data_IF_419012715216
#
_entry.id   IF_419012715216
#
_cell.length_a   1.000
_cell.length_b   1.000
_cell.length_c   1.000
_cell.angle_alpha   90.00
_cell.angle_beta   90.00
_cell.angle_gamma   90.00
#
_symmetry.space_group_name_H-M   'P 1'
#
loop_
_entity.id
_entity.type
_entity.pdbx_description
1 polymer ?
#
# COMPACT_ATOMS: atom_id res chain seq x y z
N UNK A 1 -56.84 70.19 42.38
CA UNK A 1 -57.43 69.52 43.31
C UNK A 1 -56.59 68.04 43.23
N UNK A 2 -56.11 67.31 44.15
CA UNK A 2 -54.45 65.54 43.53
C UNK A 2 -55.87 64.78 44.09
N UNK A 3 -55.22 63.73 44.11
CA UNK A 3 -54.73 63.06 43.04
C UNK A 3 -54.95 61.31 43.05
N UNK A 4 -54.86 60.46 42.16
CA UNK A 4 -54.38 59.16 42.52
C UNK A 4 -54.38 57.73 41.26
N UNK A 5 -53.51 57.37 40.98
CA UNK A 5 -53.23 55.96 40.45
C UNK A 5 -54.45 54.76 39.93
N UNK A 6 -52.96 54.79 38.55
CA UNK A 6 -52.02 53.93 38.40
C UNK A 6 -52.76 52.82 37.66
N UNK A 7 -53.02 52.66 36.64
CA UNK A 7 -52.93 51.08 35.94
C UNK A 7 -51.93 51.40 34.63
N UNK A 8 -50.25 50.89 35.00
CA UNK A 8 -49.50 50.36 34.05
C UNK A 8 -49.90 49.24 33.52
N UNK A 9 -49.99 49.31 31.98
CA UNK A 9 -49.61 48.38 30.89
C UNK A 9 -48.72 48.47 30.32
N UNK A 10 -47.53 48.59 30.47
CA UNK A 10 -46.26 47.60 29.52
C UNK A 10 -46.37 46.89 28.98
N UNK A 11 -46.62 46.60 27.84
CA UNK A 11 -46.78 45.02 26.82
C UNK A 11 -45.77 45.09 25.60
N UNK A 12 -44.86 45.83 25.95
CA UNK A 12 -43.73 45.96 25.13
C UNK A 12 -42.94 44.28 25.60
N UNK A 13 -43.01 43.12 25.04
CA UNK A 13 -42.12 42.05 24.27
C UNK A 13 -42.36 40.72 23.92
N UNK A 14 -42.38 41.18 22.96
CA UNK A 14 -42.18 39.88 21.85
C UNK A 14 -41.27 38.85 22.29
N UNK A 15 -41.27 38.45 23.39
CA UNK A 15 -40.39 36.93 23.72
C UNK A 15 -40.20 36.26 22.27
N UNK A 16 -39.66 36.52 21.00
CA UNK A 16 -39.73 35.69 20.12
C UNK A 16 -39.16 34.05 20.46
N UNK A 17 -39.88 32.98 19.60
CA UNK A 17 -39.96 31.80 20.00
C UNK A 17 -38.66 31.51 19.78
N UNK A 18 -37.47 32.31 19.32
CA UNK A 18 -35.90 31.44 19.44
C UNK A 18 -35.28 32.18 20.72
N UNK A 19 -36.47 32.54 21.55
CA UNK A 19 -35.64 32.57 23.73
C UNK A 19 -35.83 30.73 23.82
N UNK A 20 -37.54 30.86 23.56
CA UNK A 20 -37.99 29.09 24.07
C UNK A 20 -37.42 27.92 23.44
N UNK A 21 -36.72 28.22 22.03
CA UNK A 21 -36.03 27.36 21.98
C UNK A 21 -34.48 27.15 22.13
N UNK A 22 -33.71 28.71 22.53
CA UNK A 22 -32.49 28.82 22.94
C UNK A 22 -32.57 28.06 24.52
N UNK A 23 -33.85 28.43 25.16
CA UNK A 23 -33.53 27.57 26.50
C UNK A 23 -33.95 26.68 26.67
N UNK A 24 -34.41 25.81 25.67
CA UNK A 24 -35.10 24.26 25.27
C UNK A 24 -33.46 23.82 25.08
N UNK A 25 -32.63 23.99 24.47
CA UNK A 25 -31.53 23.72 23.75
C UNK A 25 -30.52 23.96 24.75
N UNK A 26 -30.74 24.86 25.27
CA UNK A 26 -29.58 24.90 26.68
C UNK A 26 -29.87 23.91 27.89
N UNK A 27 -31.18 24.11 28.31
CA UNK A 27 -31.58 22.72 29.25
C UNK A 27 -31.27 21.63 28.58
N UNK A 28 -31.79 20.86 27.42
CA UNK A 28 -30.87 19.81 26.69
C UNK A 28 -29.68 19.52 26.66
N UNK A 29 -28.79 20.26 26.52
CA UNK A 29 -27.74 20.33 26.44
C UNK A 29 -26.71 20.52 28.16
N UNK A 30 -27.66 20.78 29.21
CA UNK A 30 -27.49 21.12 30.29
C UNK A 30 -27.98 19.36 31.31
N UNK A 31 -28.77 19.12 30.76
CA UNK A 31 -29.07 17.39 30.97
C UNK A 31 -28.38 16.55 30.54
N UNK A 32 -28.22 16.97 29.18
CA UNK A 32 -27.40 15.53 28.37
C UNK A 32 -26.30 15.47 28.28
N UNK A 33 -25.34 17.40 28.97
CA UNK A 33 -24.09 17.15 29.52
C UNK A 33 -23.62 16.62 31.07
N UNK A 34 -24.76 16.84 31.34
CA UNK A 34 -25.09 15.93 32.95
C UNK A 34 -25.01 14.64 33.05
N UNK A 35 -25.44 14.12 31.59
CA UNK A 35 -25.76 12.66 32.15
C UNK A 35 -24.60 11.70 31.18
N UNK A 36 -23.43 12.36 30.78
CA UNK A 36 -22.28 12.28 30.18
C UNK A 36 -21.08 12.16 31.39
N UNK A 37 -21.35 13.64 31.93
CA UNK A 37 -20.06 13.85 32.88
C UNK A 37 -20.29 12.79 34.25
N UNK A 38 -21.15 11.91 34.29
CA UNK A 38 -21.72 11.34 35.22
C UNK A 38 -21.41 11.74 36.71
N UNK A 39 -22.51 12.78 36.95
CA UNK A 39 -22.56 13.89 38.19
C UNK A 39 -23.87 13.74 39.15
N UNK A 40 -24.56 13.05 38.90
CA UNK A 40 -25.66 12.18 39.44
C UNK A 40 -25.86 10.95 39.91
N UNK A 41 -25.26 11.05 41.20
CA UNK A 41 -24.95 9.69 42.28
C UNK A 41 -26.62 9.37 42.61
N UNK A 42 -27.00 8.18 42.13
CA UNK A 42 -28.18 7.94 42.94
C UNK A 42 -29.25 8.43 42.64
N UNK A 43 -30.32 8.16 41.91
CA UNK A 43 -31.85 7.32 42.32
C UNK A 43 -32.68 7.00 41.29
N UNK A 44 -33.32 5.94 40.97
CA UNK A 44 -33.96 5.03 40.85
C UNK A 44 -35.12 5.29 39.93
N UNK A 45 -34.65 6.15 38.49
CA UNK A 45 -35.73 6.11 37.63
C UNK A 45 -35.43 6.12 36.43
N UNK A 46 -34.62 4.99 36.12
CA UNK A 46 -34.73 4.38 34.53
C UNK A 46 -34.71 3.11 34.47
N UNK A 47 -35.68 2.23 34.43
CA UNK A 47 -35.90 0.78 34.66
C UNK A 47 -34.89 0.01 33.47
N UNK A 48 -34.23 -0.90 33.58
CA UNK A 48 -33.56 -2.31 33.37
C UNK A 48 -33.49 -2.30 32.05
N UNK A 49 -34.15 -1.37 30.73
CA UNK A 49 -34.19 -1.50 29.66
C UNK A 49 -32.95 -0.79 28.49
N UNK A 50 -31.61 -0.80 29.27
CA UNK A 50 -30.83 0.01 28.32
C UNK A 50 -29.10 -0.80 28.53
N UNK A 51 -29.80 -2.22 29.11
CA UNK A 51 -28.54 -2.98 29.41
C UNK A 51 -27.68 -3.85 28.23
N UNK A 52 -28.90 -3.95 26.91
CA UNK A 52 -28.28 -4.26 25.61
C UNK A 52 -28.22 -3.62 24.45
N UNK A 53 -27.55 -2.64 24.71
CA UNK A 53 -27.48 -1.77 23.95
C UNK A 53 -26.21 -1.31 22.95
N UNK A 54 -26.12 -2.06 21.75
CA UNK A 54 -25.56 -2.10 20.51
C UNK A 54 -24.45 -0.62 20.62
N UNK A 55 -25.51 0.67 21.12
CA UNK A 55 -24.12 1.72 21.65
C UNK A 55 -23.18 1.63 22.31
N UNK A 56 -23.22 0.90 23.22
CA UNK A 56 -22.04 0.46 23.90
C UNK A 56 -21.02 -0.74 22.89
N UNK A 57 -21.65 -1.57 22.37
CA UNK A 57 -20.34 -2.23 21.71
C UNK A 57 -19.97 -1.56 20.51
N UNK A 58 -20.67 -0.63 19.53
CA UNK A 58 -19.78 0.45 19.34
C UNK A 58 -19.07 1.13 19.52
N UNK A 59 -19.14 1.61 20.82
CA UNK A 59 -18.12 2.69 21.55
C UNK A 59 -17.35 2.20 21.84
N UNK A 60 -17.38 0.74 22.56
CA UNK A 60 -16.23 -0.25 22.65
C UNK A 60 -15.54 -0.94 21.45
N UNK A 61 -16.50 -0.89 20.15
CA UNK A 61 -15.48 -1.28 19.06
C UNK A 61 -15.07 0.15 18.10
N UNK A 62 -15.37 1.09 18.26
CA UNK A 62 -14.65 2.48 18.38
C UNK A 62 -13.63 2.56 18.71
N UNK A 63 -13.36 2.51 20.22
CA UNK A 63 -12.20 2.36 21.10
C UNK A 63 -11.38 1.61 20.58
N UNK A 64 -11.64 -0.15 20.38
CA UNK A 64 -10.53 -0.96 20.52
C UNK A 64 -10.17 -0.65 18.59
N UNK A 65 -10.66 -0.01 17.67
CA UNK A 65 -10.24 -0.05 16.26
C UNK A 65 -9.00 1.36 16.12
N UNK A 66 -9.58 2.12 17.23
CA UNK A 66 -8.79 3.56 17.38
C UNK A 66 -7.27 3.36 17.91
N UNK A 67 -7.44 2.38 19.42
CA UNK A 67 -6.24 1.66 19.66
C UNK A 67 -5.74 1.16 18.68
N UNK A 68 -6.07 -0.19 17.77
CA UNK A 68 -5.49 -0.53 16.49
C UNK A 68 -4.77 0.32 15.93
N UNK A 69 -5.31 1.18 15.37
CA UNK A 69 -4.53 2.62 14.65
C UNK A 69 -3.58 3.00 15.41
N UNK A 70 -3.65 3.52 16.30
CA UNK A 70 -2.50 3.89 17.34
C UNK A 70 -1.32 3.07 17.40
N UNK A 71 -1.50 1.86 17.87
CA UNK A 71 -0.29 1.20 17.52
C UNK A 71 0.16 0.99 16.09
N UNK A 72 -0.65 1.13 15.04
CA UNK A 72 -0.10 0.72 13.84
C UNK A 72 0.64 1.95 13.15
N UNK A 73 0.33 3.31 14.14
CA UNK A 73 0.90 4.47 13.25
C UNK A 73 1.96 4.64 14.41
N UNK A 74 2.52 4.13 15.51
CA UNK A 74 3.65 3.95 16.15
C UNK A 74 4.94 3.03 15.42
N UNK A 75 3.74 2.39 14.95
CA UNK A 75 4.68 1.49 13.84
C UNK A 75 5.29 1.82 12.73
N UNK A 76 4.40 1.87 12.16
CA UNK A 76 4.33 3.02 10.96
C UNK A 76 6.09 4.57 11.38
N UNK A 77 5.97 4.91 12.60
CA UNK A 77 6.28 6.33 13.08
C UNK A 77 7.93 5.40 12.95
N UNK A 78 8.00 4.55 14.09
CA UNK A 78 8.82 3.70 14.00
C UNK A 78 9.69 3.27 13.04
N UNK A 79 9.39 2.79 11.67
CA UNK A 79 9.91 2.11 11.04
C UNK A 79 10.01 3.66 9.60
N UNK A 80 9.24 4.91 9.79
CA UNK A 80 9.82 5.64 9.00
C UNK A 80 11.24 6.10 9.69
N UNK A 81 11.59 5.97 11.04
CA UNK A 81 12.90 6.49 11.42
C UNK A 81 13.54 5.81 10.70
N UNK A 82 13.76 4.29 10.62
CA UNK A 82 14.58 3.08 10.05
C UNK A 82 15.22 3.32 8.55
N UNK A 83 13.92 3.64 7.97
CA UNK A 83 13.89 4.01 6.58
C UNK A 83 15.40 5.01 5.86
N UNK A 84 15.74 5.69 6.44
CA UNK A 84 16.81 6.48 6.13
C UNK A 84 17.77 6.28 6.07
N UNK A 85 18.44 5.34 7.16
CA UNK A 85 19.09 4.48 7.39
C UNK A 85 19.65 3.43 6.35
N UNK A 86 18.38 2.34 6.50
CA UNK A 86 18.03 1.49 5.41
C UNK A 86 18.43 1.62 4.31
N UNK A 87 18.30 3.14 3.77
CA UNK A 87 18.51 3.16 2.25
C UNK A 87 19.90 4.06 1.79
N UNK A 88 20.65 4.12 2.61
CA UNK A 88 22.16 4.79 2.64
C UNK A 88 22.47 3.80 2.71
N UNK A 89 22.28 2.69 3.41
CA UNK A 89 23.22 0.95 3.52
C UNK A 89 22.94 0.46 1.87
N UNK A 90 21.84 0.61 1.39
CA UNK A 90 21.10 -0.06 0.09
C UNK A 90 22.09 0.66 -0.75
N UNK A 91 22.64 1.82 -0.93
CA UNK A 91 22.97 3.12 -1.63
C UNK A 91 24.34 2.74 -1.85
N UNK A 92 25.23 1.99 -0.67
CA UNK A 92 26.36 2.45 -0.56
C UNK A 92 26.77 0.85 -1.10
N UNK A 93 25.59 -0.10 -0.57
CA UNK A 93 26.17 -1.87 -1.29
C UNK A 93 25.92 -1.70 -2.55
N UNK A 94 24.73 -0.47 -2.82
CA UNK A 94 24.98 -0.48 -5.14
C UNK A 94 26.21 0.23 -5.30
N UNK A 95 26.60 1.10 -4.82
CA UNK A 95 27.81 1.92 -4.72
C UNK A 95 29.03 0.63 -4.81
N UNK A 96 29.06 0.12 -4.28
CA UNK A 96 30.03 -1.17 -4.09
C UNK A 96 29.68 -2.11 -5.66
N UNK A 97 28.98 -3.02 -5.77
CA UNK A 97 28.47 -3.48 -6.45
C UNK A 97 29.27 -2.70 -8.08
N UNK A 98 28.85 -1.68 -8.08
CA UNK A 98 29.10 -1.24 -9.51
C UNK A 98 30.44 -0.56 -9.83
N UNK A 99 31.27 -0.44 -8.40
CA UNK A 99 32.77 -0.39 -8.35
C UNK A 99 33.25 -1.86 -8.96
N UNK A 100 32.60 -2.88 -8.08
CA UNK A 100 33.29 -4.56 -8.47
C UNK A 100 32.80 -4.51 -9.97
N UNK A 101 31.75 -4.31 -10.28
CA UNK A 101 31.70 -4.46 -11.94
C UNK A 101 32.69 -3.69 -12.92
N UNK A 102 33.01 -2.49 -12.50
CA UNK A 102 33.74 -2.26 -13.30
C UNK A 102 35.61 -2.27 -12.94
N UNK A 103 35.49 -2.88 -12.04
CA UNK A 103 36.75 -3.35 -11.74
C UNK A 103 36.82 -4.76 -12.56
N UNK A 104 35.61 -5.61 -12.56
CA UNK A 104 35.82 -6.97 -13.16
C UNK A 104 36.21 -6.75 -14.97
N UNK A 105 35.06 -5.53 -14.94
CA UNK A 105 35.64 -5.40 -16.35
C UNK A 105 37.18 -4.93 -16.97
N UNK A 106 37.97 -3.74 -16.25
CA UNK A 106 38.93 -3.45 -16.22
C UNK A 106 39.96 -4.34 -16.36
N UNK A 107 39.75 -5.49 -15.59
CA UNK A 107 40.78 -6.49 -15.31
C UNK A 107 40.73 -7.91 -16.56
N UNK A 108 39.16 -7.69 -16.84
CA UNK A 108 39.00 -8.31 -18.10
C UNK A 108 39.09 -8.37 -19.55
N UNK A 109 39.17 -6.71 -19.37
CA UNK A 109 39.97 -5.38 -20.88
C UNK A 109 41.60 -5.96 -20.42
N UNK A 110 42.17 -5.63 -19.52
CA UNK A 110 43.84 -6.13 -19.22
C UNK A 110 44.11 -7.21 -19.85
N UNK A 111 43.57 -8.13 -19.05
CA UNK A 111 43.63 -9.66 -19.58
C UNK A 111 43.60 -10.00 -20.85
N UNK A 112 42.54 -9.40 -21.55
CA UNK A 112 42.47 -9.90 -22.69
C UNK A 112 43.29 -8.66 -23.71
N UNK A 113 43.66 -7.97 -23.39
CA UNK A 113 45.13 -6.71 -24.07
C UNK A 113 46.57 -7.44 -24.26
N UNK A 114 46.81 -7.99 -22.83
CA UNK A 114 48.20 -8.72 -22.79
C UNK A 114 48.15 -10.12 -24.05
N UNK A 115 46.91 -10.99 -23.76
CA UNK A 115 47.22 -12.34 -24.69
C UNK A 115 47.33 -11.44 -26.12
N UNK A 116 46.36 -10.37 -26.41
CA UNK A 116 46.76 -9.96 -27.73
C UNK A 116 47.82 -9.57 -27.95
N UNK A 117 48.67 -9.14 -27.03
CA UNK A 117 49.79 -8.42 -27.20
C UNK A 117 50.83 -9.64 -27.71
N UNK A 118 50.64 -10.54 -26.96
CA UNK A 118 51.62 -11.79 -27.07
C UNK A 118 50.83 -12.48 -28.57
N UNK A 119 50.03 -12.08 -29.05
CA UNK A 119 49.25 -12.85 -30.72
C UNK A 119 50.09 -12.28 -31.09
N UNK A 120 50.54 -10.40 -31.18
CA UNK A 120 50.52 -9.72 -32.19
C UNK A 120 52.37 -9.49 -32.46
N UNK A 121 53.32 -10.21 -31.38
CA UNK A 121 54.76 -10.90 -31.45
C UNK A 121 54.63 -11.96 -32.49
N UNK A 122 53.73 -13.00 -32.74
CA UNK A 122 53.86 -13.97 -33.26
C UNK A 122 53.13 -14.16 -34.47
N UNK A 123 53.58 -12.63 -35.66
CA UNK A 123 53.19 -12.30 -36.80
C UNK A 123 51.46 -12.25 -37.16
N UNK A 124 50.67 -12.75 -36.47
CA UNK A 124 49.54 -11.93 -36.35
C UNK A 124 48.70 -10.57 -36.56
N UNK A 125 48.32 -10.22 -38.03
CA UNK A 125 47.95 -8.72 -38.32
C UNK A 125 46.98 -8.32 -37.30
N UNK A 126 47.37 -7.04 -37.08
CA UNK A 126 46.58 -5.77 -35.87
C UNK A 126 45.08 -5.78 -36.29
N UNK A 127 44.47 -5.94 -37.63
CA UNK A 127 43.35 -6.23 -38.48
C UNK A 127 42.48 -7.41 -38.45
N UNK A 128 43.41 -8.77 -38.21
CA UNK A 128 42.47 -10.10 -37.93
C UNK A 128 41.99 -9.98 -36.32
N UNK A 129 42.93 -9.26 -35.06
CA UNK A 129 42.52 -9.35 -34.05
C UNK A 129 41.62 -8.42 -34.22
N UNK A 130 41.17 -7.54 -34.03
CA UNK A 130 39.94 -6.26 -34.29
C UNK A 130 38.85 -6.84 -34.88
N UNK A 131 38.92 -7.15 -36.13
CA UNK A 131 37.98 -7.93 -36.70
C UNK A 131 37.52 -9.56 -35.80
N UNK A 132 38.13 -9.83 -35.01
CA UNK A 132 38.12 -11.07 -34.10
C UNK A 132 37.17 -10.75 -33.26
N UNK A 133 37.64 -10.00 -32.15
CA UNK A 133 37.02 -8.91 -31.22
C UNK A 133 35.95 -8.37 -31.67
N UNK A 134 35.94 -7.62 -32.29
CA UNK A 134 34.55 -7.37 -33.16
C UNK A 134 33.36 -7.87 -33.51
N UNK A 135 33.43 -9.47 -33.84
CA UNK A 135 32.71 -10.06 -34.31
C UNK A 135 32.39 -11.19 -32.40
N UNK A 136 33.17 -11.16 -31.77
CA UNK A 136 33.11 -11.69 -30.20
C UNK A 136 32.18 -10.76 -29.92
N UNK A 137 32.65 -9.64 -29.56
CA UNK A 137 31.65 -8.78 -28.58
C UNK A 137 30.38 -8.50 -29.28
N UNK A 138 29.77 -8.40 -31.16
CA UNK A 138 28.76 -8.72 -31.48
C UNK A 138 28.04 -9.91 -31.07
N UNK A 139 28.57 -10.87 -30.89
CA UNK A 139 28.35 -12.17 -30.41
C UNK A 139 28.00 -12.46 -28.87
N UNK A 140 28.47 -11.73 -28.29
CA UNK A 140 28.43 -11.59 -26.58
C UNK A 140 27.26 -10.56 -26.00
N UNK A 141 27.44 -9.75 -27.06
CA UNK A 141 26.00 -8.20 -27.11
C UNK A 141 24.55 -9.15 -27.81
N UNK A 142 25.09 -10.36 -28.35
CA UNK A 142 23.71 -10.56 -29.43
C UNK A 142 23.03 -12.07 -28.03
N UNK A 143 24.10 -12.70 -27.39
CA UNK A 143 23.80 -13.50 -26.37
C UNK A 143 23.19 -12.84 -25.21
N UNK A 144 23.64 -11.45 -24.93
CA UNK A 144 23.70 -10.90 -23.39
C UNK A 144 22.08 -9.66 -23.90
N UNK A 145 21.21 -10.29 -25.30
CA UNK A 145 20.07 -9.71 -25.75
C UNK A 145 19.11 -10.54 -24.65
N UNK A 146 19.04 -9.81 -23.95
CA UNK A 146 17.36 -10.31 -22.79
C UNK A 146 16.44 -10.77 -23.46
N UNK A 147 15.64 -11.52 -23.56
CA UNK A 147 14.99 -12.07 -24.22
C UNK A 147 13.91 -10.91 -24.23
N UNK A 148 13.04 -10.42 -25.31
CA UNK A 148 12.18 -9.05 -24.99
C UNK A 148 11.12 -9.44 -23.97
N UNK A 149 10.26 -9.10 -22.84
CA UNK A 149 9.36 -9.77 -22.47
C UNK A 149 7.74 -8.85 -23.01
N UNK A 150 7.24 -9.72 -24.14
CA UNK A 150 6.29 -8.87 -24.75
C UNK A 150 4.47 -8.86 -24.04
N UNK A 151 5.07 -9.73 -22.71
CA UNK A 151 3.84 -9.16 -21.40
C UNK A 151 4.05 -8.70 -21.03
N UNK A 152 4.82 -7.70 -20.86
CA UNK A 152 5.15 -6.56 -20.07
C UNK A 152 3.95 -5.17 -20.26
N UNK A 153 3.42 -4.30 -19.46
CA UNK A 153 2.53 -3.70 -19.41
C UNK A 153 3.22 -2.42 -20.01
N UNK A 154 4.37 -2.09 -20.11
CA UNK A 154 4.71 -0.72 -20.11
C UNK A 154 5.28 -1.11 -21.78
N UNK A 155 5.28 -2.37 -22.11
CA UNK A 155 5.41 -2.62 -23.73
C UNK A 155 4.06 -2.40 -24.08
N UNK A 156 2.68 -2.27 -23.77
CA UNK A 156 1.73 -2.08 -24.57
C UNK A 156 1.14 -3.58 -24.41
N UNK A 157 1.33 -4.63 -23.51
CA UNK A 157 0.39 -5.80 -22.90
C UNK A 157 -0.44 -5.42 -21.74
N UNK A 158 -1.58 -5.92 -21.99
CA UNK A 158 -2.59 -5.77 -21.17
C UNK A 158 -3.40 -7.24 -20.90
N UNK A 159 -4.13 -7.04 -19.54
CA UNK A 159 -5.17 -8.30 -19.41
C UNK A 159 -6.66 -8.49 -20.09
N UNK A 160 -7.01 -9.30 -20.81
CA UNK A 160 -8.38 -9.75 -21.18
C UNK A 160 -8.82 -10.26 -19.97
N UNK A 161 -10.01 -8.53 -19.36
CA UNK A 161 -10.81 -9.69 -18.01
C UNK A 161 -11.57 -10.00 -18.57
N UNK A 162 -12.35 -9.94 -19.59
CA UNK A 162 -13.59 -11.29 -19.59
C UNK A 162 -13.49 -12.80 -19.75
N UNK A 163 -11.94 -12.69 -19.81
CA UNK A 163 -11.32 -14.42 -20.15
C UNK A 163 -10.31 -14.40 -18.48
N UNK A 164 -10.42 -13.74 -17.68
CA UNK A 164 -9.45 -13.61 -16.92
C UNK A 164 -10.16 -13.51 -15.26
N UNK A 165 -9.70 -14.70 -14.33
CA UNK A 165 -10.41 -15.12 -13.42
C UNK A 165 -10.73 -13.73 -12.80
N UNK A 166 -11.82 -13.96 -11.08
CA UNK A 166 -11.71 -12.94 -10.59
C UNK A 166 -10.83 -12.46 -9.72
N UNK A 167 -10.81 -11.49 -9.69
CA UNK A 167 -9.55 -10.73 -8.41
C UNK A 167 -10.50 -11.58 -6.87
N UNK A 168 -9.16 -12.14 -5.89
CA UNK A 168 -9.60 -12.11 -4.60
C UNK A 168 -9.86 -11.30 -3.96
N UNK A 169 -11.40 -11.05 -3.35
CA UNK A 169 -11.70 -9.61 -2.53
C UNK A 169 -11.78 -10.38 -1.21
N UNK A 170 -11.40 -9.82 0.14
CA UNK A 170 -11.13 -10.45 1.45
C UNK A 170 -12.75 -9.72 2.01
N UNK A 171 -13.63 -10.46 2.30
CA UNK A 171 -14.81 -10.35 2.81
C UNK A 171 -14.96 -10.23 4.18
N UNK A 172 -13.87 -10.12 4.26
CA UNK A 172 -13.29 -9.59 6.47
C UNK A 172 -12.81 -8.32 6.90
N UNK A 173 -13.57 -6.76 6.04
CA UNK A 173 -13.31 -5.94 6.73
C UNK A 173 -13.63 -4.65 6.17
N UNK A 174 -14.70 -4.53 6.05
CA UNK A 174 -15.52 -2.79 5.97
C UNK A 174 -14.87 -2.41 7.42
N UNK A 175 -13.61 -1.51 7.21
CA UNK A 175 -13.15 -0.53 8.39
C UNK A 175 -13.75 0.82 8.15
N UNK A 176 -14.27 0.94 9.42
CA UNK A 176 -15.30 2.13 9.66
C UNK A 176 -14.31 3.04 10.64
N UNK A 177 -13.71 4.05 9.41
CA UNK A 177 -12.68 5.18 10.30
C UNK A 177 -13.48 6.52 10.25
N UNK A 178 -13.27 7.02 11.51
CA UNK A 178 -14.46 8.10 11.51
C UNK A 178 -15.65 8.32 10.74
N UNK A 179 -16.31 7.49 10.56
CA UNK A 179 -17.58 7.54 9.52
C UNK A 179 -17.43 7.06 8.34
N UNK A 180 -16.35 6.63 7.33
CA UNK A 180 -15.92 6.62 6.00
C UNK A 180 -15.67 5.10 6.00
N UNK A 181 -16.57 4.09 5.25
CA UNK A 181 -16.08 3.31 4.79
C UNK A 181 -14.86 3.05 3.90
N UNK A 182 -13.90 2.43 4.70
CA UNK A 182 -12.61 1.71 3.89
C UNK A 182 -13.00 0.60 2.99
N UNK A 183 -13.56 0.68 1.98
CA UNK A 183 -13.00 -0.59 1.13
C UNK A 183 -11.64 -1.46 0.95
N UNK A 184 -11.80 -2.36 1.08
CA UNK A 184 -10.82 -3.15 1.29
C UNK A 184 -10.03 -3.21 -0.13
N UNK A 185 -8.81 -3.11 -0.01
CA UNK A 185 -7.89 -2.71 -1.46
C UNK A 185 -7.67 -4.40 -2.52
N UNK A 186 -8.25 -4.14 -3.41
CA UNK A 186 -8.32 -5.77 -4.34
C UNK A 186 -7.66 -4.85 -5.68
N UNK A 187 -6.31 -5.75 -5.40
CA UNK A 187 -4.93 -6.04 -6.61
C UNK A 187 -5.89 -6.37 -7.87
N UNK A 188 -5.81 -5.41 -8.66
CA UNK A 188 -5.90 -5.89 -10.39
C UNK A 188 -4.57 -6.46 -10.74
N UNK A 189 -5.17 -8.21 -11.87
CA UNK A 189 -4.84 -8.60 -11.99
C UNK A 189 -3.36 -7.95 -13.20
N UNK A 190 -3.56 -7.03 -13.78
CA UNK A 190 -2.59 -6.18 -14.09
C UNK A 190 -1.23 -6.14 -13.40
N UNK A 191 -1.06 -6.78 -11.91
CA UNK A 191 0.12 -6.66 -11.48
C UNK A 191 1.03 -7.35 -12.20
N UNK A 192 0.48 -8.77 -12.75
CA UNK A 192 1.43 -9.72 -13.14
C UNK A 192 2.20 -9.64 -14.55
N UNK A 193 1.50 -8.26 -14.95
CA UNK A 193 2.50 -7.16 -16.23
C UNK A 193 3.82 -6.30 -15.93
N UNK A 194 3.88 -6.54 -14.78
CA UNK A 194 4.61 -5.48 -14.02
C UNK A 194 5.76 -5.80 -13.68
N UNK A 195 6.98 -5.37 -13.75
CA UNK A 195 8.75 -6.29 -13.03
C UNK A 195 8.79 -6.19 -11.46
N UNK A 196 7.74 -5.66 -10.64
CA UNK A 196 7.53 -5.64 -9.83
C UNK A 196 6.92 -6.98 -8.78
N UNK A 197 8.25 -7.62 -7.86
CA UNK A 197 8.12 -9.24 -7.60
C UNK A 197 8.25 -8.42 -5.72
N UNK A 198 8.26 -7.79 -5.21
CA UNK A 198 8.29 -7.42 -3.74
C UNK A 198 7.20 -8.25 -2.92
N UNK A 199 7.23 -8.40 -1.77
CA UNK A 199 6.08 -8.41 -0.66
C UNK A 199 4.95 -8.62 -0.80
N UNK A 200 3.41 -8.98 -1.47
CA UNK A 200 2.20 -8.34 -1.40
C UNK A 200 1.96 -7.95 -2.89
N UNK A 201 3.03 -7.78 -3.68
CA UNK A 201 3.08 -7.34 -5.16
C UNK A 201 2.26 -8.50 -6.02
N UNK A 202 1.67 -9.04 -5.61
CA UNK A 202 0.93 -10.28 -6.37
C UNK A 202 -0.51 -10.06 -6.96
N UNK A 203 -0.89 -10.95 -7.62
CA UNK A 203 -2.80 -10.93 -8.09
C UNK A 203 -2.79 -12.02 -7.70
N UNK A 204 -3.98 -12.44 -6.00
CA UNK A 204 -4.42 -12.99 -5.94
C UNK A 204 -6.12 -13.48 -6.34
N UNK A 205 -6.37 -14.94 -6.72
CA UNK A 205 -7.57 -15.49 -6.85
C UNK A 205 -8.51 -16.28 -6.39
N UNK A 206 -9.38 -16.69 -5.81
CA UNK A 206 -10.06 -17.15 -4.69
C UNK A 206 -10.02 -18.86 -5.57
N UNK A 207 -9.72 -19.23 -4.10
CA UNK A 207 -9.58 -21.08 -4.66
C UNK A 207 -7.82 -21.46 -4.88
N UNK A 208 -7.55 -22.61 -5.65
CA UNK A 208 -6.07 -23.07 -6.17
C UNK A 208 -6.79 -23.03 -8.06
N UNK A 209 -7.52 -23.24 -8.41
CA UNK A 209 -7.72 -22.92 -9.87
C UNK A 209 -8.30 -21.50 -10.08
N UNK A 210 -7.35 -21.09 -11.22
CA UNK A 210 -7.57 -19.57 -11.89
C UNK A 210 -6.76 -19.62 -13.31
N UNK A 211 -7.61 -18.66 -14.11
CA UNK A 211 -7.24 -18.35 -15.22
C UNK A 211 -6.90 -17.11 -15.67
N UNK A 212 -5.69 -16.63 -16.44
CA UNK A 212 -5.25 -15.53 -16.84
C UNK A 212 -5.44 -14.97 -18.47
N UNK A 213 -5.54 -14.35 -18.99
CA UNK A 213 -5.32 -14.10 -20.32
C UNK A 213 -5.24 -13.04 -20.65
N UNK A 214 -3.68 -12.78 -21.08
CA UNK A 214 -2.96 -11.94 -21.88
C UNK A 214 -2.78 -11.55 -22.85
N UNK A 215 -3.14 -10.07 -23.33
CA UNK A 215 -2.88 -9.78 -24.59
C UNK A 215 -1.41 -9.25 -25.09
N UNK A 216 -0.56 -10.19 -25.76
CA UNK A 216 0.75 -9.58 -25.63
C UNK A 216 0.33 -8.08 -26.28
N UNK A 217 2.07 -7.28 -26.14
CA UNK A 217 2.15 -6.10 -26.78
C UNK A 217 1.82 -6.45 -28.55
N UNK A 218 2.51 -7.02 -29.04
CA UNK A 218 2.71 -7.80 -30.62
C UNK A 218 2.50 -8.92 -30.78
N UNK A 219 2.22 -9.04 -32.04
CA UNK A 219 1.92 -10.82 -32.65
C UNK A 219 3.07 -11.23 -32.62
N UNK A 220 3.48 -12.21 -31.99
CA UNK A 220 4.76 -13.19 -31.75
C UNK A 220 4.25 -14.69 -31.80
N UNK A 221 5.57 -15.87 -32.25
CA UNK A 221 5.52 -16.97 -31.63
C UNK A 221 6.15 -17.12 -30.37
N UNK A 222 6.02 -17.62 -29.73
CA UNK A 222 5.94 -17.95 -27.92
C UNK A 222 7.29 -18.80 -28.55
N UNK A 223 8.44 -18.53 -27.77
CA UNK A 223 9.63 -19.23 -27.55
C UNK A 223 9.84 -19.91 -26.17
N UNK A 224 9.85 -19.28 -25.04
CA UNK A 224 9.77 -19.17 -23.80
C UNK A 224 8.40 -18.78 -23.06
N UNK A 225 8.21 -18.89 -21.97
CA UNK A 225 7.51 -18.29 -20.71
C UNK A 225 8.20 -18.18 -19.45
N UNK A 226 8.37 -17.22 -18.81
CA UNK A 226 8.58 -17.28 -17.41
C UNK A 226 7.52 -17.13 -16.53
N UNK A 227 7.85 -17.40 -15.60
CA UNK A 227 6.69 -17.28 -14.02
C UNK A 227 7.72 -16.71 -12.74
N UNK A 228 7.70 -16.10 -12.07
CA UNK A 228 8.08 -15.18 -11.08
C UNK A 228 7.13 -15.73 -9.79
N UNK A 229 8.13 -16.23 -8.64
CA UNK A 229 7.23 -16.28 -7.08
C UNK A 229 8.43 -15.75 -5.79
N UNK A 230 8.01 -14.99 -5.10
CA UNK A 230 8.70 -14.74 -3.92
C UNK A 230 9.13 -15.76 -3.22
N UNK A 231 10.73 -16.03 -3.08
CA UNK A 231 11.55 -17.19 -2.57
C UNK A 231 11.09 -17.75 -1.31
N UNK A 232 10.97 -18.41 -0.70
CA UNK A 232 10.22 -19.29 0.42
C UNK A 232 11.23 -18.68 1.11
N UNK A 233 12.30 -17.88 1.44
CA UNK A 233 13.64 -17.57 2.44
C UNK A 233 12.42 -16.19 3.28
N UNK A 234 11.43 -15.77 2.34
CA UNK A 234 10.84 -14.26 2.06
C UNK A 234 8.92 -15.02 2.79
N UNK A 235 9.03 -16.24 2.74
CA UNK A 235 7.32 -16.25 2.97
C UNK A 235 7.45 -15.85 4.22
N UNK A 236 6.09 -15.25 4.69
CA UNK A 236 6.26 -15.58 6.39
C UNK A 236 5.20 -16.66 6.71
N UNK A 237 6.05 -17.09 7.33
CA UNK A 237 5.27 -18.50 8.11
C UNK A 237 4.11 -18.49 8.48
N UNK A 238 2.81 -18.52 8.23
CA UNK A 238 1.24 -18.04 9.24
C UNK A 238 1.27 -19.71 9.35
N UNK A 239 1.86 -19.85 10.72
CA UNK A 239 2.18 -21.16 11.48
C UNK A 239 1.86 -20.65 12.73
N UNK A 240 1.53 -19.48 12.98
CA UNK A 240 1.48 -18.67 14.29
C UNK A 240 -0.35 -18.71 15.02
N UNK A 241 -1.58 -20.05 14.86
CA UNK A 241 -2.77 -19.43 14.83
C UNK A 241 -3.42 -21.09 15.17
N UNK A 242 -2.43 -21.60 15.78
CA UNK A 242 -3.27 -22.82 16.55
C UNK A 242 -2.47 -23.22 18.17
N UNK A 243 -2.79 -22.43 18.81
CA UNK A 243 -2.96 -22.92 20.65
C UNK A 243 -3.96 -22.52 21.32
#
# INVERSE_FOLDING_TARGET
MTPRAQRRLINEHSGSSTWKIVVWVALFLLLFGATCMGLLEENGLFGDGWKDCSICELIQGGTKDLRSLMKANDILEKRSLEIPSLKEEVHMLQTQLQGLKLSMKDIAYDTVSEILKGYTSKGITRWTIEKTLKKLKEKLDEDDVQMPDYALKSAGASIVQSRTSRSYRHDGGKYFWMSFIILPFVRSPDIILQPSYHPGNCWPFPGSQGEAVVQLAMVIIPRAVTIQHISKKYEVDDNRTVK
#
